data_IF_831183324695
#
_entry.id   IF_831183324695
#
_cell.length_a   1.000
_cell.length_b   1.000
_cell.length_c   1.000
_cell.angle_alpha   90.00
_cell.angle_beta   90.00
_cell.angle_gamma   90.00
#
_symmetry.space_group_name_H-M   'P 1'
#
loop_
_entity.id
_entity.type
_entity.pdbx_description
1 polymer ?
#
# COMPACT_ATOMS: atom_id res chain seq x y z
N UNK A 1 -24.20 28.90 -2.05
CA UNK A 1 -23.18 28.08 -1.44
C UNK A 1 -22.37 27.97 -2.12
N UNK A 2 -20.88 28.52 -1.88
CA UNK A 2 -19.65 27.86 -2.40
C UNK A 2 -19.52 26.50 -2.24
N UNK A 3 -19.50 25.93 -3.58
CA UNK A 3 -18.61 24.60 -3.87
C UNK A 3 -17.52 24.60 -3.70
N UNK A 4 -16.63 24.31 -2.76
CA UNK A 4 -15.06 24.26 -2.64
C UNK A 4 -15.15 22.64 -3.27
N UNK A 5 -14.38 22.78 -4.67
CA UNK A 5 -14.31 21.54 -5.34
C UNK A 5 -13.01 20.41 -4.48
N UNK A 6 -13.21 19.39 -4.15
CA UNK A 6 -11.72 19.10 -3.84
C UNK A 6 -10.89 18.95 -4.05
N UNK A 7 -9.72 18.99 -2.96
CA UNK A 7 -8.17 19.64 -2.93
C UNK A 7 -7.56 18.25 -4.20
N UNK A 8 -7.27 18.21 -5.76
CA UNK A 8 -6.33 17.05 -5.61
C UNK A 8 -4.61 17.44 -6.33
N UNK A 9 -4.32 16.14 -6.16
CA UNK A 9 -2.68 16.21 -6.40
C UNK A 9 -2.55 15.36 -7.87
N UNK A 10 -2.22 15.81 -9.15
CA UNK A 10 -2.28 15.17 -10.71
C UNK A 10 -0.66 14.43 -10.24
N UNK A 11 -0.54 13.37 -10.92
CA UNK A 11 0.73 12.79 -10.89
C UNK A 11 0.67 12.15 -12.20
N UNK A 12 1.85 12.09 -12.79
CA UNK A 12 1.62 10.80 -14.05
C UNK A 12 0.29 10.35 -14.49
N UNK A 13 -0.60 11.19 -14.83
CA UNK A 13 -1.89 11.03 -15.36
C UNK A 13 -2.84 10.20 -14.49
N UNK A 14 -2.63 10.48 -13.04
CA UNK A 14 -3.07 10.33 -12.37
C UNK A 14 -3.59 11.39 -11.68
N UNK A 15 -5.04 11.25 -10.67
CA UNK A 15 -5.58 12.22 -9.76
C UNK A 15 -5.60 11.36 -8.46
N UNK A 16 -4.72 12.02 -7.41
CA UNK A 16 -4.63 11.28 -5.89
C UNK A 16 -5.21 12.83 -5.41
N UNK A 17 -6.84 12.25 -4.65
CA UNK A 17 -7.32 12.92 -3.46
C UNK A 17 -6.26 13.97 -2.47
N UNK A 18 -6.79 14.68 -2.32
CA UNK A 18 -5.74 15.44 -0.98
C UNK A 18 -6.46 14.19 0.78
N UNK A 19 -5.69 13.67 1.07
CA UNK A 19 -5.58 12.94 2.19
C UNK A 19 -6.14 13.51 3.34
N UNK A 20 -7.36 13.39 4.01
CA UNK A 20 -7.91 13.96 5.10
C UNK A 20 -7.07 13.45 6.66
N UNK A 21 -6.31 12.68 6.61
CA UNK A 21 -5.37 11.90 7.30
C UNK A 21 -4.33 11.58 6.87
N UNK A 22 -3.12 11.29 7.47
CA UNK A 22 -2.01 10.79 6.90
C UNK A 22 -2.33 9.49 5.95
N UNK A 23 -1.85 9.55 4.18
CA UNK A 23 -1.94 8.56 3.64
C UNK A 23 0.03 7.88 3.87
N UNK A 24 -0.13 6.55 4.37
CA UNK A 24 1.43 5.74 4.27
C UNK A 24 0.99 4.59 3.20
N UNK A 25 2.01 4.40 2.41
CA UNK A 25 2.93 3.48 2.24
C UNK A 25 3.52 2.77 2.44
N UNK A 26 3.92 1.62 2.78
CA UNK A 26 4.68 1.14 3.26
C UNK A 26 5.00 -0.75 2.43
N UNK A 27 6.88 -0.38 1.72
CA UNK A 27 7.05 -1.68 0.84
C UNK A 27 7.90 -2.46 1.83
N UNK A 28 7.81 -3.54 2.22
CA UNK A 28 8.04 -4.14 2.71
C UNK A 28 9.04 -5.11 1.46
N UNK A 29 10.33 -4.85 0.97
CA UNK A 29 10.82 -5.85 0.03
C UNK A 29 11.63 -7.01 0.27
N UNK A 30 11.07 -7.97 -0.97
CA UNK A 30 11.18 -8.98 -0.46
C UNK A 30 9.76 -10.01 -0.14
N UNK A 31 9.07 -9.35 0.67
CA UNK A 31 8.21 -9.92 1.29
C UNK A 31 7.41 -10.25 0.61
N UNK A 32 7.57 -11.79 0.38
CA UNK A 32 6.37 -13.40 -0.28
C UNK A 32 5.07 -13.43 0.76
N UNK A 33 4.36 -13.06 -0.05
CA UNK A 33 3.03 -13.01 1.00
C UNK A 33 3.22 -14.71 2.32
N UNK A 34 3.89 -15.62 1.73
CA UNK A 34 3.94 -17.05 2.75
C UNK A 34 4.40 -16.46 3.81
N UNK A 35 5.67 -15.42 4.51
CA UNK A 35 6.18 -14.94 5.37
C UNK A 35 5.26 -14.37 6.22
N UNK A 36 4.43 -13.27 5.80
CA UNK A 36 3.08 -12.70 6.75
C UNK A 36 2.21 -14.25 7.20
N UNK A 37 1.59 -15.05 6.51
CA UNK A 37 1.15 -16.10 7.00
C UNK A 37 1.79 -16.92 7.85
N UNK A 38 3.20 -17.10 7.52
CA UNK A 38 3.54 -18.04 8.39
C UNK A 38 3.59 -17.25 10.02
N UNK A 39 4.32 -16.04 9.69
CA UNK A 39 4.56 -15.10 11.05
C UNK A 39 2.99 -15.36 12.04
N UNK A 40 1.68 -14.67 10.91
CA UNK A 40 0.68 -14.82 11.79
C UNK A 40 0.01 -15.97 12.18
N UNK A 41 0.45 -17.08 11.43
CA UNK A 41 0.17 -18.50 12.11
C UNK A 41 0.99 -18.79 13.62
N UNK A 42 1.83 -17.92 13.76
CA UNK A 42 3.14 -18.64 14.28
C UNK A 42 2.54 -17.71 16.00
N UNK A 43 1.36 -16.84 15.42
CA UNK A 43 1.27 -15.92 16.83
C UNK A 43 2.00 -14.32 16.82
N UNK A 44 2.96 -14.40 15.79
CA UNK A 44 3.96 -12.85 16.15
C UNK A 44 3.10 -11.60 15.73
N UNK A 45 2.42 -11.69 15.17
CA UNK A 45 1.87 -10.51 14.39
C UNK A 45 0.63 -9.99 14.51
N UNK A 46 0.35 -9.78 15.89
CA UNK A 46 -1.13 -9.43 16.33
C UNK A 46 -1.72 -8.17 15.67
N UNK A 47 -1.05 -7.02 15.73
CA UNK A 47 -1.78 -5.59 15.02
C UNK A 47 -1.64 -6.11 13.40
N UNK A 48 -1.24 -7.30 12.60
CA UNK A 48 -1.33 -7.14 10.94
C UNK A 48 -2.65 -8.19 10.87
N UNK A 49 -3.07 -8.89 12.55
CA UNK A 49 -3.78 -9.80 12.64
C UNK A 49 -5.24 -8.92 12.36
N UNK A 50 -5.01 -7.64 13.36
CA UNK A 50 -6.24 -7.00 13.98
C UNK A 50 -6.77 -6.31 12.52
N UNK A 51 -5.26 -6.17 11.82
CA UNK A 51 -5.51 -5.09 10.39
C UNK A 51 -6.69 -5.82 9.62
N UNK A 52 -5.54 -7.19 9.18
CA UNK A 52 -6.66 -7.49 7.96
C UNK A 52 -8.12 -8.92 8.44
N UNK A 53 -8.31 -8.27 9.78
CA UNK A 53 -9.78 -8.96 10.02
C UNK A 53 -10.64 -7.63 10.07
N UNK A 54 -10.44 -6.47 10.04
CA UNK A 54 -10.94 -5.02 9.84
C UNK A 54 -10.73 -4.25 8.70
N UNK A 55 -9.97 -4.32 7.61
CA UNK A 55 -9.41 -3.77 6.92
C UNK A 55 -9.65 -4.94 5.21
N UNK A 56 -8.70 -4.55 4.43
CA UNK A 56 -8.65 -4.76 3.28
C UNK A 56 -7.58 -5.61 2.64
N UNK A 57 -7.67 -6.89 2.40
CA UNK A 57 -6.76 -8.09 2.68
C UNK A 57 -6.71 -8.10 0.61
N UNK A 58 -5.51 -7.86 -0.14
CA UNK A 58 -5.87 -8.37 -1.87
C UNK A 58 -3.71 -8.47 -2.30
N UNK A 59 -4.16 -9.18 -3.26
CA UNK A 59 -2.86 -9.46 -4.02
C UNK A 59 -2.69 -8.11 -4.99
N UNK A 60 -1.11 -8.62 -5.12
CA UNK A 60 -0.84 -7.26 -6.15
C UNK A 60 0.08 -7.91 -7.21
N UNK A 61 0.29 -7.58 -8.69
CA UNK A 61 1.30 -7.85 -9.30
C UNK A 61 2.32 -6.90 -9.13
N UNK A 62 3.68 -7.18 -9.11
CA UNK A 62 5.09 -6.34 -9.35
C UNK A 62 5.28 -6.12 -10.58
N UNK A 63 6.25 -5.19 -10.82
CA UNK A 63 6.86 -4.53 -12.37
C UNK A 63 7.72 -6.12 -12.85
N UNK A 64 7.99 -5.93 -13.87
CA UNK A 64 8.90 -7.39 -14.58
C UNK A 64 9.97 -6.41 -14.64
N UNK A 65 11.09 -6.44 -14.56
CA UNK A 65 11.78 -7.50 -13.69
C UNK A 65 11.42 -7.27 -12.05
N UNK A 66 11.18 -8.18 -11.35
CA UNK A 66 11.12 -7.89 -10.02
C UNK A 66 11.82 -7.73 -9.58
N UNK A 67 12.60 -6.35 -9.79
CA UNK A 67 13.73 -5.99 -8.75
C UNK A 67 13.48 -4.84 -8.23
N UNK A 68 14.48 -4.71 -7.20
CA UNK A 68 14.37 -3.34 -5.92
C UNK A 68 14.17 -2.34 -6.59
N UNK A 69 14.37 -1.68 -7.15
CA UNK A 69 14.71 -0.04 -7.69
C UNK A 69 13.49 -0.17 -8.90
N UNK A 70 12.95 -0.96 -10.27
CA UNK A 70 11.96 -0.70 -10.65
C UNK A 70 10.90 -0.68 -10.01
N UNK A 71 10.50 -1.50 -9.39
CA UNK A 71 9.10 -1.57 -8.09
C UNK A 71 9.72 -0.05 -7.51
N UNK A 72 10.56 -0.16 -6.32
CA UNK A 72 10.15 1.05 -5.81
C UNK A 72 9.97 2.72 -6.21
N UNK A 73 10.30 2.73 -7.61
CA UNK A 73 10.05 3.42 -8.56
C UNK A 73 8.83 3.66 -8.95
N UNK A 74 8.43 2.65 -9.12
CA UNK A 74 6.46 2.27 -9.97
C UNK A 74 5.72 2.67 -8.45
N UNK A 75 6.54 2.52 -7.56
CA UNK A 75 5.11 2.99 -6.53
C UNK A 75 5.47 4.61 -6.04
N UNK A 76 6.51 4.79 -6.03
CA UNK A 76 6.64 6.58 -6.15
C UNK A 76 6.16 7.61 -7.16
N UNK A 77 5.66 6.94 -8.32
CA UNK A 77 5.51 7.66 -9.45
C UNK A 77 3.66 7.03 -10.02
#
# INVERSE_FOLDING_TARGET
MNQMSPVTVSANGRNYAWPRVPAIAICLDGCEPAYLDEAIKAGLMPALEKIMAKGTVRTAHSVIPSFTNPNNLSIAT
#
